data_IF_810725769205
#
_entry.id   IF_810725769205
#
_cell.length_a   1.000
_cell.length_b   1.000
_cell.length_c   1.000
_cell.angle_alpha   90.00
_cell.angle_beta   90.00
_cell.angle_gamma   90.00
#
_symmetry.space_group_name_H-M   'P 1'
#
loop_
_entity.id
_entity.type
_entity.pdbx_description
1 polymer ?
#
# COMPACT_ATOMS: atom_id res chain seq x y z
N UNK A 1 22.33 -5.80 -8.62
CA UNK A 1 21.48 -5.89 -7.53
C UNK A 1 20.68 -4.47 -7.93
N UNK A 2 21.34 -3.40 -8.37
CA UNK A 2 20.82 -2.06 -7.54
C UNK A 2 20.77 -1.21 -9.12
N UNK A 3 20.09 -2.10 -10.14
CA UNK A 3 19.82 -1.71 -11.53
C UNK A 3 18.63 -0.40 -11.78
N UNK A 4 17.67 -0.38 -10.86
CA UNK A 4 16.84 1.03 -10.96
C UNK A 4 16.89 1.63 -10.20
N UNK A 5 17.65 1.61 -8.90
CA UNK A 5 18.04 2.78 -7.87
C UNK A 5 18.83 3.68 -8.33
N UNK A 6 18.83 4.97 -7.60
CA UNK A 6 18.74 6.24 -8.38
C UNK A 6 20.72 6.08 -8.24
N UNK A 7 21.38 6.98 -9.23
CA UNK A 7 22.67 7.33 -9.01
C UNK A 7 23.31 8.32 -7.53
N UNK A 8 23.83 7.73 -7.37
CA UNK A 8 24.33 8.38 -5.87
C UNK A 8 24.65 9.75 -5.63
N UNK A 9 24.79 10.50 -6.77
CA UNK A 9 24.74 12.06 -7.30
C UNK A 9 23.83 13.10 -7.62
N UNK A 10 22.99 12.06 -7.42
CA UNK A 10 21.19 12.75 -8.15
C UNK A 10 20.86 14.17 -7.36
N UNK A 11 21.11 14.83 -7.92
CA UNK A 11 20.51 16.35 -7.58
C UNK A 11 18.50 16.24 -7.06
N UNK A 12 18.54 16.10 -5.89
CA UNK A 12 17.16 15.76 -5.19
C UNK A 12 16.91 17.19 -5.05
N UNK A 13 15.09 17.63 -5.64
CA UNK A 13 14.23 18.31 -4.99
C UNK A 13 13.51 18.02 -3.69
N UNK A 14 13.29 18.89 -2.68
CA UNK A 14 12.66 18.65 -1.93
C UNK A 14 11.30 18.95 -1.84
N UNK A 15 9.97 18.37 -2.28
CA UNK A 15 8.71 18.93 -2.09
C UNK A 15 8.26 19.36 -0.82
N UNK A 16 7.65 20.17 -0.38
CA UNK A 16 7.07 20.19 1.13
C UNK A 16 5.76 19.20 1.27
N UNK A 17 4.86 19.15 -0.03
CA UNK A 17 4.02 18.32 -0.28
C UNK A 17 4.19 16.88 -0.27
N UNK A 18 5.45 16.26 -0.40
CA UNK A 18 5.37 14.47 -0.42
C UNK A 18 5.54 14.28 1.51
N UNK A 19 6.26 15.27 1.68
CA UNK A 19 6.43 14.98 3.02
C UNK A 19 5.46 15.71 3.95
N UNK A 20 4.27 16.20 3.49
CA UNK A 20 3.24 16.45 4.21
C UNK A 20 2.80 14.93 4.45
N UNK A 21 1.85 14.44 2.68
CA UNK A 21 1.43 13.59 2.48
C UNK A 21 1.88 12.21 3.03
N UNK A 22 3.13 12.18 3.18
CA UNK A 22 4.00 10.96 4.41
C UNK A 22 3.37 11.26 5.91
N UNK A 23 3.68 12.42 6.51
CA UNK A 23 3.60 12.68 7.71
C UNK A 23 2.06 12.36 8.34
N UNK A 24 1.17 13.44 6.98
CA UNK A 24 -0.08 13.05 7.49
C UNK A 24 -0.79 11.51 7.74
N UNK A 25 -0.72 10.44 6.89
CA UNK A 25 -0.75 9.46 6.73
C UNK A 25 -0.08 8.85 7.80
N UNK A 26 1.01 9.12 8.13
CA UNK A 26 1.73 7.71 9.56
C UNK A 26 0.98 8.37 10.90
N UNK A 27 0.12 10.41 11.06
CA UNK A 27 -0.49 9.83 11.94
C UNK A 27 -1.68 9.97 11.98
N UNK A 28 -2.74 9.80 10.63
CA UNK A 28 -3.97 9.41 10.45
C UNK A 28 -3.62 7.77 10.68
N UNK A 29 -3.16 6.78 9.95
CA UNK A 29 -3.16 5.55 10.37
C UNK A 29 -2.73 5.25 12.02
N UNK A 30 -2.01 6.52 12.88
CA UNK A 30 -1.93 5.15 14.06
C UNK A 30 -2.74 5.92 15.07
N UNK A 31 -3.26 7.37 15.00
CA UNK A 31 -4.74 7.59 15.50
C UNK A 31 -5.94 7.01 15.22
N UNK A 32 -5.91 6.50 13.83
CA UNK A 32 -7.43 5.72 13.07
C UNK A 32 -7.23 4.45 13.94
N UNK A 33 -6.49 3.71 13.95
CA UNK A 33 -6.64 2.73 14.86
C UNK A 33 -6.36 2.35 16.07
N UNK A 34 -5.65 3.43 17.02
CA UNK A 34 -5.79 3.32 18.51
C UNK A 34 -6.96 3.84 18.64
N UNK A 35 -7.74 4.75 18.17
CA UNK A 35 -9.53 4.47 18.18
C UNK A 35 -10.27 3.91 17.96
N UNK A 36 -9.59 3.01 16.81
CA UNK A 36 -10.86 1.61 15.81
C UNK A 36 -10.28 0.81 17.42
N UNK A 37 -9.39 0.33 18.39
CA UNK A 37 -9.23 -0.43 19.29
C UNK A 37 -10.27 -0.37 20.32
N UNK A 38 -10.50 0.88 20.29
CA UNK A 38 -11.89 1.36 21.50
C UNK A 38 -13.18 1.48 20.96
N UNK A 39 -13.37 1.38 19.66
CA UNK A 39 -14.54 2.23 19.14
C UNK A 39 -15.60 0.91 19.33
N UNK A 40 -17.11 1.34 18.57
CA UNK A 40 -18.00 0.89 18.20
C UNK A 40 -17.81 0.50 16.60
N UNK A 41 -19.22 -0.11 15.93
CA UNK A 41 -18.51 -0.29 14.16
C UNK A 41 -19.18 1.23 13.86
N UNK A 42 -20.15 1.74 14.78
CA UNK A 42 -20.52 3.29 14.42
C UNK A 42 -19.17 4.54 14.21
N UNK A 43 -18.37 4.43 14.95
CA UNK A 43 -17.27 5.00 15.14
C UNK A 43 -16.42 4.76 13.80
N UNK A 44 -15.84 3.00 13.60
CA UNK A 44 -15.45 2.94 13.11
C UNK A 44 -15.73 2.84 11.02
N UNK A 45 -17.14 3.01 11.12
CA UNK A 45 -17.49 3.69 9.61
C UNK A 45 -17.46 4.82 9.81
N UNK A 46 -17.66 5.93 10.45
CA UNK A 46 -17.21 6.84 10.28
C UNK A 46 -15.50 7.74 10.15
N UNK A 47 -15.02 6.61 11.11
CA UNK A 47 -13.42 6.46 10.50
C UNK A 47 -13.24 6.35 9.05
N UNK A 48 -14.27 5.84 8.40
CA UNK A 48 -13.91 5.06 6.86
C UNK A 48 -14.19 6.39 5.89
N UNK A 49 -15.12 7.21 6.54
CA UNK A 49 -15.74 8.58 5.73
C UNK A 49 -14.76 9.46 5.79
N UNK A 50 -14.14 9.73 6.74
CA UNK A 50 -13.21 10.51 7.21
C UNK A 50 -12.27 9.84 6.39
N UNK A 51 -11.73 9.07 6.38
CA UNK A 51 -10.27 8.29 5.30
C UNK A 51 -10.68 8.65 4.02
N UNK A 52 -12.39 8.71 3.52
CA UNK A 52 -12.31 9.04 1.93
C UNK A 52 -12.26 10.07 1.45
N UNK A 53 -12.70 11.38 2.74
CA UNK A 53 -12.43 12.75 2.79
C UNK A 53 -11.07 13.13 2.33
N UNK A 54 -10.21 11.98 3.36
CA UNK A 54 -8.79 12.49 3.49
C UNK A 54 -8.11 11.89 1.74
N UNK A 55 -8.45 10.86 1.40
CA UNK A 55 -7.83 10.52 0.72
C UNK A 55 -8.52 11.18 -0.81
N UNK A 56 -9.07 11.80 -0.87
CA UNK A 56 -9.91 12.85 -1.85
C UNK A 56 -9.12 13.85 -1.99
N UNK A 57 -9.14 14.62 -0.48
CA UNK A 57 -8.58 15.81 -0.60
C UNK A 57 -6.62 15.28 -1.18
N UNK A 58 -6.13 14.52 -0.53
CA UNK A 58 -4.85 14.46 -1.06
C UNK A 58 -4.67 14.17 -2.53
N UNK A 59 -5.69 13.33 -3.04
CA UNK A 59 -5.40 13.29 -4.24
C UNK A 59 -5.83 14.85 -5.32
N UNK A 60 -6.27 15.59 -4.31
CA UNK A 60 -6.87 16.89 -5.62
C UNK A 60 -5.86 17.42 -6.13
N UNK A 61 -4.32 17.28 -5.47
CA UNK A 61 -2.84 18.03 -6.06
C UNK A 61 -2.28 16.97 -6.85
N UNK A 62 -2.48 15.72 -6.83
CA UNK A 62 -2.06 14.74 -7.59
C UNK A 62 -2.36 14.56 -9.45
N UNK A 63 -0.92 14.16 -10.06
CA UNK A 63 -1.50 14.01 -11.83
C UNK A 63 -2.68 13.21 -11.80
N UNK A 64 -3.17 12.73 -13.08
CA UNK A 64 -4.17 11.79 -13.70
C UNK A 64 -3.48 9.86 -13.71
N UNK A 65 -2.07 10.00 -13.58
CA UNK A 65 -2.00 8.77 -13.48
C UNK A 65 -1.47 8.17 -11.90
N UNK A 66 -0.94 9.36 -11.20
CA UNK A 66 -1.08 8.63 -9.65
C UNK A 66 -2.47 8.52 -8.79
N UNK A 67 -3.61 9.02 -9.78
CA UNK A 67 -4.91 8.63 -9.17
C UNK A 67 -5.53 7.83 -9.61
N UNK A 68 -5.42 7.28 -10.69
CA UNK A 68 -5.42 6.28 -11.22
C UNK A 68 -4.94 5.15 -11.06
N UNK A 69 -3.22 5.06 -10.11
CA UNK A 69 -2.96 3.83 -9.75
C UNK A 69 -3.24 4.00 -8.36
N UNK A 70 -3.69 4.98 -7.51
CA UNK A 70 -4.39 4.67 -6.11
C UNK A 70 -5.79 3.98 -6.08
N UNK A 71 -6.50 4.39 -7.67
CA UNK A 71 -8.07 3.80 -7.68
C UNK A 71 -7.61 2.44 -8.02
N UNK A 72 -6.75 1.97 -8.56
CA UNK A 72 -6.42 0.14 -8.87
C UNK A 72 -5.56 -0.22 -7.14
N UNK A 73 -4.99 0.37 -6.66
CA UNK A 73 -4.69 -0.01 -5.49
C UNK A 73 -5.57 -0.17 -4.22
N UNK A 74 -6.91 0.84 -4.69
CA UNK A 74 -7.86 0.10 -3.26
C UNK A 74 -8.55 -0.53 -3.74
N UNK A 75 -9.17 -0.75 -5.45
CA UNK A 75 -9.78 -1.70 -5.85
C UNK A 75 -9.47 -3.02 -5.39
N UNK A 76 -7.35 -3.71 -5.59
CA UNK A 76 -7.36 -4.77 -5.88
C UNK A 76 -6.99 -4.50 -3.88
N UNK A 77 -6.30 -4.02 -3.34
CA UNK A 77 -6.30 -4.21 -1.79
C UNK A 77 -7.24 -4.52 -1.08
N UNK A 78 -9.13 -4.00 -1.98
CA UNK A 78 -10.08 -3.93 -1.05
C UNK A 78 -10.42 -5.62 -1.02
N UNK A 79 -10.06 -6.05 -2.65
CA UNK A 79 -10.30 -7.40 -3.06
C UNK A 79 -9.45 -8.59 -2.04
N UNK A 80 -8.29 -8.15 -2.14
CA UNK A 80 -7.23 -8.73 -1.38
C UNK A 80 -7.17 -8.98 -0.11
N UNK A 81 -8.01 -7.97 0.43
CA UNK A 81 -8.28 -7.91 2.37
C UNK A 81 -9.74 -8.76 2.51
N UNK A 82 -10.63 -8.54 1.39
CA UNK A 82 -12.00 -9.44 1.75
C UNK A 82 -11.25 -10.84 1.69
N UNK A 83 -10.67 -11.17 0.74
CA UNK A 83 -10.42 -12.57 0.37
C UNK A 83 -9.11 -12.93 1.26
N UNK A 84 -8.06 -12.13 1.90
CA UNK A 84 -7.13 -12.96 3.00
C UNK A 84 -7.49 -12.61 4.46
N UNK A 85 -8.39 -11.91 5.02
CA UNK A 85 -9.08 -11.75 5.92
C UNK A 85 -10.28 -12.54 6.34
N UNK A 86 -11.38 -12.46 5.40
CA UNK A 86 -12.91 -13.09 5.48
C UNK A 86 -12.70 -14.63 4.97
N UNK A 87 -12.52 -14.38 3.76
CA UNK A 87 -12.55 -15.95 3.17
C UNK A 87 -11.59 -17.14 3.65
N UNK A 88 -10.26 -16.55 3.41
CA UNK A 88 -9.11 -17.53 4.39
C UNK A 88 -9.15 -17.54 5.60
N UNK A 89 -9.22 -16.55 6.61
CA UNK A 89 -9.06 -16.21 7.71
C UNK A 89 -7.58 -16.38 8.41
N UNK A 90 -6.70 -15.53 7.51
CA UNK A 90 -4.99 -15.17 7.41
C UNK A 90 -5.05 -14.43 8.27
N UNK A 91 -5.63 -13.46 8.75
CA UNK A 91 -5.81 -12.48 9.96
C UNK A 91 -7.34 -12.29 10.39
N UNK A 92 -7.54 -11.78 11.62
CA UNK A 92 -9.11 -11.48 11.82
C UNK A 92 -9.25 -9.52 12.14
N UNK A 93 -10.15 -8.96 11.44
CA UNK A 93 -10.15 -7.67 12.26
C UNK A 93 -10.83 -8.46 13.36
N UNK A 94 -11.33 -7.28 14.41
CA UNK A 94 -11.48 -7.50 15.63
C UNK A 94 -13.50 -7.54 15.71
N UNK A 95 -13.93 -7.15 14.31
CA UNK A 95 -14.92 -7.24 14.23
C UNK A 95 -16.28 -7.92 13.39
N UNK A 96 -14.62 -8.98 12.34
CA UNK A 96 -15.07 -10.01 11.24
C UNK A 96 -15.41 -9.16 10.20
N UNK A 97 -15.61 -7.78 10.23
CA UNK A 97 -15.15 -7.47 8.84
C UNK A 97 -14.34 -6.50 8.55
N UNK A 98 -14.19 -6.37 6.93
CA UNK A 98 -12.76 -5.72 6.92
C UNK A 98 -13.64 -4.08 6.69
N UNK A 99 -12.76 -3.29 7.77
CA UNK A 99 -13.44 -2.07 8.33
C UNK A 99 -13.40 -1.04 7.14
N UNK A 100 -14.61 0.17 7.05
CA UNK A 100 -14.80 0.95 6.23
C UNK A 100 -13.37 1.69 5.83
N UNK A 101 -12.71 1.94 6.94
CA UNK A 101 -11.64 3.33 6.23
C UNK A 101 -10.03 2.02 5.86
N UNK A 102 -10.55 0.43 5.83
CA UNK A 102 -9.36 -0.09 5.31
C UNK A 102 -9.13 0.17 3.33
N UNK A 103 -10.46 0.07 2.70
CA UNK A 103 -10.08 0.57 1.22
C UNK A 103 -9.41 1.79 1.24
N UNK A 104 -10.04 3.14 1.35
CA UNK A 104 -9.01 4.46 1.63
C UNK A 104 -8.14 4.37 2.60
N UNK A 105 -7.35 4.12 3.30
CA UNK A 105 -6.23 3.66 3.57
C UNK A 105 -5.21 2.83 3.24
N UNK A 106 -5.61 2.02 2.31
CA UNK A 106 -4.59 1.19 1.24
C UNK A 106 -4.49 2.41 0.06
N UNK A 107 -5.23 3.45 0.06
CA UNK A 107 -5.20 4.63 -1.35
C UNK A 107 -3.99 5.69 -0.57
N UNK A 108 -4.07 5.72 0.68
CA UNK A 108 -3.50 7.12 1.50
C UNK A 108 -2.19 6.01 1.68
N UNK A 109 -1.47 4.49 1.82
CA UNK A 109 -0.98 4.40 1.86
C UNK A 109 0.01 3.80 0.48
N UNK A 110 -0.45 3.40 -0.26
CA UNK A 110 0.37 3.93 -1.78
C UNK A 110 0.32 4.89 -1.93
N UNK A 111 -0.25 6.12 -1.97
CA UNK A 111 -0.40 7.43 -2.17
C UNK A 111 1.13 7.71 -1.32
N UNK A 112 1.50 7.87 0.28
CA UNK A 112 2.50 7.76 0.32
C UNK A 112 3.68 7.17 0.62
N UNK A 113 3.68 5.96 -0.47
CA UNK A 113 4.55 5.20 -0.77
C UNK A 113 5.34 5.71 -1.66
N UNK A 114 4.30 6.47 -2.70
CA UNK A 114 4.75 6.87 -3.98
C UNK A 114 5.27 8.70 -3.63
N UNK A 115 4.76 9.66 -2.62
CA UNK A 115 5.09 10.74 -2.11
C UNK A 115 6.53 10.09 -1.58
N UNK A 116 7.30 9.44 -0.50
CA UNK A 116 8.17 8.93 0.29
C UNK A 116 9.20 8.64 -1.07
N UNK A 117 8.92 7.65 -2.27
CA UNK A 117 9.78 7.22 -3.46
C UNK A 117 10.43 8.31 -4.34
N UNK A 118 9.27 9.14 -4.12
CA UNK A 118 9.69 10.76 -5.12
C UNK A 118 10.56 11.90 -4.12
N UNK A 119 10.50 11.36 -2.94
CA UNK A 119 10.97 12.29 -2.45
C UNK A 119 12.64 12.88 -2.29
N UNK A 120 13.03 13.97 -1.98
CA UNK A 120 14.73 14.21 -2.00
C UNK A 120 15.01 13.77 -0.97
N UNK A 121 14.65 13.21 0.35
CA UNK A 121 15.18 12.70 1.16
C UNK A 121 16.12 10.76 0.80
N UNK A 122 14.60 10.21 0.30
CA UNK A 122 14.98 8.72 -0.20
C UNK A 122 15.80 8.48 -1.37
N UNK A 123 15.37 9.32 -2.27
CA UNK A 123 16.66 9.55 -3.18
C UNK A 123 17.72 10.07 -3.25
N UNK A 124 18.36 10.51 -2.10
CA UNK A 124 19.57 11.11 -1.82
C UNK A 124 20.18 9.79 -1.26
N UNK A 125 19.37 9.21 -0.09
CA UNK A 125 19.54 8.19 0.85
C UNK A 125 19.40 6.74 0.18
N UNK A 126 18.56 6.08 -0.80
CA UNK A 126 18.22 5.57 -1.51
C UNK A 126 18.85 4.33 -1.17
N UNK A 127 20.09 3.98 -1.10
CA UNK A 127 21.19 2.80 -0.57
C UNK A 127 21.04 2.46 0.58
N UNK A 128 21.51 3.94 1.03
CA UNK A 128 21.18 3.36 2.97
C UNK A 128 20.22 3.17 3.47
N UNK A 129 18.86 3.84 3.33
CA UNK A 129 17.94 3.36 3.52
C UNK A 129 17.49 1.44 3.77
N UNK A 130 17.80 1.24 2.07
CA UNK A 130 18.03 -0.14 1.54
C UNK A 130 18.58 -1.02 2.39
N UNK A 131 19.72 -0.93 3.03
CA UNK A 131 20.71 -1.34 3.54
C UNK A 131 20.40 -1.17 5.24
N UNK A 132 19.69 -0.53 5.63
CA UNK A 132 18.88 -0.40 6.97
C UNK A 132 17.46 -1.35 6.99
N UNK A 133 16.45 -0.84 5.70
CA UNK A 133 15.33 -2.25 6.01
C UNK A 133 15.60 -3.29 5.54
N UNK A 134 16.92 -3.69 4.83
CA UNK A 134 17.19 -5.09 4.55
C UNK A 134 17.87 -5.83 5.90
N UNK A 135 18.48 -5.20 6.72
CA UNK A 135 19.16 -5.54 7.73
C UNK A 135 18.44 -5.62 9.18
N UNK A 136 17.19 -4.62 9.09
CA UNK A 136 16.41 -4.67 10.19
C UNK A 136 15.59 -5.44 10.29
N UNK A 137 14.66 -5.96 8.97
CA UNK A 137 13.53 -6.37 8.40
C UNK A 137 14.60 -8.25 8.18
N UNK A 138 15.74 -8.28 7.64
CA UNK A 138 16.93 -9.71 7.93
C UNK A 138 16.47 -10.16 9.26
N UNK A 139 17.59 -9.13 10.53
CA UNK A 139 17.34 -9.90 11.61
C UNK A 139 15.80 -9.81 12.71
N UNK A 140 14.80 -8.93 11.62
CA UNK A 140 13.91 -9.31 12.67
C UNK A 140 12.53 -11.26 12.04
N UNK A 141 13.09 -10.97 10.90
CA UNK A 141 12.37 -12.40 10.38
C UNK A 141 13.28 -13.47 10.70
N UNK A 142 14.71 -13.38 10.82
CA UNK A 142 15.87 -14.50 11.12
C UNK A 142 14.86 -14.46 12.85
N UNK A 143 14.71 -13.74 13.55
CA UNK A 143 14.53 -14.10 15.18
C UNK A 143 12.90 -14.26 14.97
N UNK A 144 11.98 -14.41 14.26
CA UNK A 144 10.76 -14.77 13.90
C UNK A 144 11.05 -16.11 13.29
N UNK A 145 11.92 -17.08 13.14
CA UNK A 145 12.05 -18.20 12.44
C UNK A 145 12.95 -18.77 13.65
N UNK A 146 13.68 -17.88 14.59
CA UNK A 146 14.68 -18.58 15.40
C UNK A 146 14.05 -20.22 16.69
N UNK A 147 12.93 -19.83 17.05
CA UNK A 147 12.48 -20.13 18.06
C UNK A 147 12.25 -19.71 19.26
N UNK A 148 12.65 -18.59 19.56
CA UNK A 148 12.77 -17.75 20.22
C UNK A 148 11.08 -17.12 20.59
N UNK A 149 10.65 -16.28 19.61
CA UNK A 149 9.21 -16.02 19.79
C UNK A 149 7.90 -16.75 19.95
N UNK A 150 7.43 -16.57 20.72
CA UNK A 150 5.95 -16.91 21.46
C UNK A 150 5.25 -17.87 20.24
N UNK A 151 5.32 -17.09 19.12
CA UNK A 151 4.45 -16.78 17.74
C UNK A 151 5.64 -17.10 16.73
N UNK A 152 5.70 -18.00 16.24
CA UNK A 152 7.04 -17.93 15.07
C UNK A 152 6.81 -17.32 13.88
N UNK A 153 7.56 -17.01 12.81
CA UNK A 153 7.19 -16.48 11.70
C UNK A 153 7.68 -16.93 10.64
N UNK A 154 7.48 -17.92 10.12
CA UNK A 154 7.43 -18.81 8.69
C UNK A 154 7.39 -17.91 7.64
N UNK A 155 6.07 -17.62 7.60
CA UNK A 155 5.42 -16.97 6.62
C UNK A 155 6.02 -15.16 6.50
N UNK A 156 6.21 -15.00 7.54
CA UNK A 156 6.78 -13.35 7.84
C UNK A 156 8.28 -13.51 6.75
N UNK A 157 9.38 -14.75 7.20
CA UNK A 157 10.50 -14.94 6.74
C UNK A 157 10.19 -15.04 5.00
N UNK A 158 9.30 -16.23 4.89
CA UNK A 158 9.31 -16.13 3.35
C UNK A 158 8.83 -14.80 2.52
N UNK A 159 7.91 -13.56 3.26
CA UNK A 159 7.92 -12.65 2.52
C UNK A 159 8.86 -11.50 2.53
N UNK A 160 9.65 -11.64 3.82
CA UNK A 160 10.88 -11.18 3.45
C UNK A 160 11.62 -11.25 2.28
N UNK A 161 11.96 -12.28 1.76
CA UNK A 161 12.26 -13.07 0.67
C UNK A 161 11.95 -12.64 -0.72
N UNK A 162 10.83 -12.53 -0.53
CA UNK A 162 9.39 -12.12 -1.50
C UNK A 162 9.96 -10.52 -1.97
N UNK A 163 9.96 -9.76 -0.68
CA UNK A 163 9.92 -8.34 -0.58
C UNK A 163 11.98 -7.93 -1.16
N UNK A 164 12.88 -9.02 -0.81
CA UNK A 164 14.09 -8.54 -1.59
C UNK A 164 13.68 -8.89 -2.97
N UNK A 165 13.20 -9.62 -3.83
CA UNK A 165 13.19 -9.84 -4.76
C UNK A 165 12.48 -8.48 -5.77
N UNK A 166 11.54 -8.29 -4.92
CA UNK A 166 10.64 -6.73 -5.71
C UNK A 166 12.05 -5.42 -5.14
N UNK A 167 12.60 -5.39 -4.16
CA UNK A 167 13.36 -4.98 -4.03
C UNK A 167 14.42 -4.58 -5.11
N UNK A 168 15.13 -5.63 -5.17
CA UNK A 168 16.19 -5.92 -5.91
C UNK A 168 16.16 -6.28 -7.71
N UNK A 169 14.48 -6.68 -7.78
CA UNK A 169 14.45 -7.26 -9.41
C UNK A 169 13.61 -6.48 -9.83
N UNK A 170 12.57 -5.76 -8.97
CA UNK A 170 11.39 -5.14 -9.35
C UNK A 170 11.46 -3.72 -10.14
N UNK A 171 10.97 -3.18 -11.14
CA UNK A 171 11.32 -1.81 -11.27
C UNK A 171 11.23 -0.64 -10.87
N UNK A 172 10.56 -0.78 -9.81
CA UNK A 172 10.19 0.69 -8.91
C UNK A 172 10.83 0.12 -7.26
N UNK A 173 12.21 0.00 -7.12
CA UNK A 173 12.35 -0.10 -6.17
C UNK A 173 12.51 0.69 -4.65
N UNK A 174 12.23 2.13 -4.81
CA UNK A 174 11.93 2.92 -4.72
C UNK A 174 10.91 3.47 -4.00
N UNK A 175 9.68 2.55 -4.59
CA UNK A 175 8.03 2.36 -3.70
C UNK A 175 8.23 2.05 -3.38
N UNK A 176 8.28 0.28 -3.41
CA UNK A 176 8.65 -0.54 -2.29
C UNK A 176 9.21 -0.46 -1.06
N UNK A 177 10.45 0.47 -1.13
CA UNK A 177 11.46 0.98 -0.59
C UNK A 177 10.61 2.06 0.47
N UNK A 178 9.68 2.71 0.40
CA UNK A 178 9.03 3.75 1.11
C UNK A 178 7.81 2.81 1.15
N UNK A 179 7.04 1.89 0.71
CA UNK A 179 6.06 0.96 1.43
C UNK A 179 6.48 0.49 2.26
N UNK A 180 7.50 -0.43 2.51
CA UNK A 180 8.01 -0.88 3.78
C UNK A 180 7.75 -0.15 5.24
N UNK A 181 7.97 0.96 5.03
CA UNK A 181 8.14 1.88 6.44
C UNK A 181 6.08 2.39 6.68
N UNK A 182 5.65 2.53 6.06
CA UNK A 182 4.24 2.96 6.04
C UNK A 182 3.30 1.64 7.03
N UNK A 183 3.94 0.51 5.95
CA UNK A 183 3.09 -0.49 5.90
C UNK A 183 3.72 -1.56 7.31
N UNK A 184 4.99 -1.44 7.84
CA UNK A 184 5.54 -1.89 9.04
C UNK A 184 4.91 -0.83 10.13
N UNK A 185 4.71 0.71 10.08
CA UNK A 185 3.92 1.51 11.13
C UNK A 185 2.62 0.90 10.96
N UNK A 186 1.79 0.23 10.24
CA UNK A 186 0.49 0.26 10.26
C UNK A 186 0.07 -1.08 10.69
N UNK A 187 1.06 -2.06 10.73
CA UNK A 187 1.06 -3.98 11.14
C UNK A 187 1.38 -3.32 12.53
N UNK A 188 2.40 -3.05 12.88
CA UNK A 188 2.46 -3.05 14.65
C UNK A 188 1.98 -1.97 15.37
N UNK A 189 1.72 -0.81 14.68
CA UNK A 189 -0.13 -0.21 15.44
C UNK A 189 -1.39 -0.92 15.45
N UNK A 190 -1.35 -1.77 14.67
CA UNK A 190 -2.65 -2.13 14.32
C UNK A 190 -2.80 -3.42 15.20
N UNK A 191 -1.82 -4.27 15.16
CA UNK A 191 -1.56 -5.89 15.71
C UNK A 191 -1.53 -5.26 17.33
N UNK A 192 -0.66 -4.64 17.84
CA UNK A 192 -0.51 -3.99 18.88
C UNK A 192 -1.49 -3.50 19.97
N UNK A 193 -2.32 -2.51 19.28
CA UNK A 193 -3.74 -1.94 19.61
C UNK A 193 -4.82 -3.37 19.52
N UNK A 194 -4.89 -4.29 18.27
CA UNK A 194 -5.90 -5.24 18.78
C UNK A 194 -7.04 -4.51 17.61
N UNK A 195 -6.19 -4.04 16.65
CA UNK A 195 -7.41 -3.81 15.74
C UNK A 195 -7.79 -5.23 14.64
N UNK A 196 -6.79 -5.64 14.82
CA UNK A 196 -6.75 -6.76 14.04
C UNK A 196 -5.61 -8.02 14.59
N UNK A 197 -5.64 -9.43 14.45
CA UNK A 197 -4.52 -10.27 14.64
C UNK A 197 -4.58 -11.21 13.73
N UNK A 198 -3.28 -11.37 13.45
CA UNK A 198 -2.72 -12.29 12.19
C UNK A 198 -2.61 -13.98 12.87
N UNK A 199 -3.57 -14.79 11.97
CA UNK A 199 -3.67 -16.37 12.58
C UNK A 199 -2.01 -16.70 12.88
N UNK A 200 -2.14 -17.34 13.88
CA UNK A 200 -0.88 -18.38 14.66
C UNK A 200 0.01 -19.33 13.62
N UNK A 201 -1.29 -19.82 12.92
CA UNK A 201 -1.04 -20.95 11.49
C UNK A 201 -1.63 -20.50 10.42
N UNK A 202 -0.90 -20.06 9.16
CA UNK A 202 -1.60 -20.08 7.54
C UNK A 202 -2.58 -20.93 7.71
N UNK A 203 -4.14 -20.51 7.07
CA UNK A 203 -5.03 -21.91 7.16
C UNK A 203 -4.77 -22.64 5.51
N UNK A 204 -3.68 -22.47 4.98
CA UNK A 204 -3.41 -23.50 3.36
C UNK A 204 -2.30 -24.57 3.50
N UNK A 205 -1.02 -24.07 4.23
CA UNK A 205 0.02 -24.87 4.18
C UNK A 205 0.51 -25.06 5.74
N UNK A 206 -0.28 -24.17 6.65
CA UNK A 206 -0.22 -24.64 8.32
C UNK A 206 1.15 -23.90 8.79
N UNK A 207 1.54 -23.24 7.88
CA UNK A 207 2.74 -22.09 8.14
C UNK A 207 2.80 -21.15 9.62
N UNK A 208 3.77 -21.21 10.39
CA UNK A 208 3.74 -20.54 11.30
C UNK A 208 3.40 -18.69 10.97
N UNK A 209 3.03 -18.15 11.31
CA UNK A 209 2.62 -16.30 11.19
C UNK A 209 3.13 -15.44 12.23
N UNK A 210 4.11 -14.55 12.37
CA UNK A 210 4.30 -13.81 13.42
C UNK A 210 2.83 -12.82 13.28
N UNK A 211 2.62 -12.19 14.71
CA UNK A 211 1.82 -11.15 14.61
C UNK A 211 2.50 -9.43 15.15
N UNK A 212 2.81 -8.90 14.01
CA UNK A 212 2.53 -9.05 12.41
C UNK A 212 3.41 -9.83 11.75
N UNK A 213 3.54 -10.42 11.05
CA UNK A 213 4.38 -10.89 10.25
C UNK A 213 5.47 -10.24 9.64
N UNK A 214 6.65 -10.43 10.00
CA UNK A 214 7.97 -9.16 9.51
C UNK A 214 8.61 -8.85 8.32
N UNK A 215 7.96 -9.96 7.07
CA UNK A 215 7.97 -9.67 5.89
C UNK A 215 6.51 -9.41 4.79
N UNK A 216 5.80 -9.17 5.41
CA UNK A 216 4.21 -8.31 5.22
C UNK A 216 4.13 -7.49 4.66
N UNK A 217 5.06 -6.46 4.29
CA UNK A 217 5.22 -5.55 3.51
C UNK A 217 5.15 -6.06 2.22
N UNK A 218 5.60 -7.27 1.77
CA UNK A 218 5.86 -7.81 0.59
C UNK A 218 4.08 -7.46 -0.22
N UNK A 219 3.22 -7.82 0.70
CA UNK A 219 1.93 -7.85 0.36
C UNK A 219 1.78 -6.45 -0.01
N UNK A 220 2.07 -5.56 0.21
CA UNK A 220 1.75 -3.94 -0.26
C UNK A 220 2.70 -3.63 -1.21
N UNK A 221 3.65 -4.72 -1.49
CA UNK A 221 4.61 -4.05 -2.94
C UNK A 221 4.01 -4.64 -4.14
N UNK A 222 3.39 -5.98 -3.65
CA UNK A 222 2.23 -6.62 -4.77
C UNK A 222 1.38 -5.70 -5.22
N UNK A 223 0.35 -4.79 -4.04
CA UNK A 223 -0.78 -3.81 -4.80
C UNK A 223 -0.18 -2.66 -5.47
N UNK A 224 1.50 -2.26 -5.16
CA UNK A 224 2.14 -0.59 -5.85
C UNK A 224 2.36 -1.71 -7.15
N UNK A 225 2.92 -3.16 -6.94
CA UNK A 225 3.27 -3.59 -8.38
C UNK A 225 2.00 -3.28 -9.37
N UNK A 226 1.11 -4.09 -8.92
CA UNK A 226 -0.60 -4.17 -9.18
C UNK A 226 -0.36 -2.87 -10.33
N UNK A 227 -0.81 -1.83 -9.23
CA UNK A 227 -1.40 -0.24 -9.50
C UNK A 227 -0.54 0.10 -10.82
N UNK A 228 1.05 -0.12 -10.88
CA UNK A 228 2.06 0.36 -11.38
C UNK A 228 2.02 0.09 -12.72
N UNK A 229 1.56 -1.42 -12.68
CA UNK A 229 1.39 -1.85 -13.89
C UNK A 229 0.45 -2.02 -15.03
N UNK A 230 -0.95 -1.82 -13.77
CA UNK A 230 -2.16 -1.32 -14.55
C UNK A 230 -2.46 0.05 -14.51
N UNK A 231 -1.82 0.86 -14.02
CA UNK A 231 -2.45 2.68 -14.85
C UNK A 231 -2.13 2.74 -16.21
N UNK A 232 -1.10 2.18 -17.24
CA UNK A 232 -1.02 2.95 -18.57
C UNK A 232 -1.97 2.17 -19.44
N UNK A 233 -2.45 0.54 -19.12
CA UNK A 233 -3.79 0.24 -19.53
C UNK A 233 -4.97 0.96 -19.39
N UNK A 234 -5.18 1.04 -17.93
CA UNK A 234 -6.51 1.89 -18.09
C UNK A 234 -6.67 2.72 -18.46
N UNK A 235 -5.38 4.06 -18.74
CA UNK A 235 -5.26 5.40 -19.40
C UNK A 235 -5.55 5.02 -20.78
N UNK A 236 -5.14 4.23 -21.44
CA UNK A 236 -5.23 3.55 -22.66
C UNK A 236 -6.72 3.62 -23.41
N UNK A 237 -7.33 2.52 -22.21
CA UNK A 237 -8.71 2.07 -22.48
C UNK A 237 -9.45 3.92 -22.39
N UNK A 238 -9.45 3.97 -21.50
CA UNK A 238 -10.14 5.80 -21.21
C UNK A 238 -10.01 6.42 -22.51
N UNK A 239 -8.90 6.45 -22.70
CA UNK A 239 -8.42 7.29 -23.93
C UNK A 239 -9.33 7.13 -25.67
N UNK A 240 -9.10 6.11 -25.44
CA UNK A 240 -10.34 5.02 -26.92
C UNK A 240 -11.49 5.32 -26.20
N UNK A 241 -11.88 4.96 -25.49
CA UNK A 241 -13.43 5.24 -25.15
C UNK A 241 -13.53 6.76 -24.98
N UNK A 242 -13.18 7.72 -24.76
CA UNK A 242 -13.07 8.95 -24.83
C UNK A 242 -13.38 9.70 -26.08
N UNK A 243 -12.35 8.93 -27.20
CA UNK A 243 -12.34 8.84 -28.94
C UNK A 243 -13.14 8.95 -28.65
N UNK A 244 -13.83 7.66 -28.74
CA UNK A 244 -15.21 6.77 -29.72
C UNK A 244 -16.39 7.73 -29.16
N UNK A 245 -16.74 8.27 -28.02
CA UNK A 245 -17.63 9.14 -27.38
C UNK A 245 -17.60 10.27 -28.47
N UNK A 246 -16.33 11.23 -28.57
CA UNK A 246 -16.33 11.94 -29.13
C UNK A 246 -16.39 12.24 -30.72
N UNK A 247 -16.21 10.64 -31.30
CA UNK A 247 -16.96 10.63 -32.45
C UNK A 247 -18.17 9.93 -32.87
N UNK A 248 -18.79 9.84 -32.03
CA UNK A 248 -20.25 9.36 -32.06
C UNK A 248 -21.08 10.67 -32.01
N UNK A 249 -20.44 11.45 -30.69
CA UNK A 249 -21.36 12.69 -30.69
C UNK A 249 -20.56 13.92 -32.20
N UNK A 250 -19.52 13.43 -32.89
CA UNK A 250 -19.54 14.35 -34.14
C UNK A 250 -20.43 13.63 -35.19
N UNK A 251 -20.58 12.17 -34.78
CA UNK A 251 -21.33 11.96 -36.23
C UNK A 251 -23.08 11.96 -35.87
N UNK A 252 -23.12 12.06 -35.07
CA UNK A 252 -24.67 13.06 -34.21
C UNK A 252 -24.75 14.07 -34.48
N UNK A 253 -23.99 15.08 -34.80
CA UNK A 253 -24.06 16.23 -35.24
C UNK A 253 -24.14 16.43 -36.40
N UNK A 254 -23.13 15.88 -37.03
CA UNK A 254 -23.64 15.93 -38.62
C UNK A 254 -24.78 15.87 -39.31
N UNK A 255 -25.43 14.41 -38.43
CA UNK A 255 -26.61 13.65 -38.96
C UNK A 255 -27.69 15.14 -38.65
N UNK A 256 -27.70 15.56 -37.77
CA UNK A 256 -28.83 16.36 -37.32
C UNK A 256 -28.74 17.98 -37.98
N UNK A 257 -27.43 18.24 -38.60
CA UNK A 257 -26.83 19.66 -39.18
C UNK A 257 -27.54 19.01 -41.03
N UNK A 258 -27.87 17.54 -41.41
CA UNK A 258 -28.19 17.15 -42.71
C UNK A 258 -29.77 16.93 -42.73
N UNK A 259 -30.50 16.98 -41.74
CA UNK A 259 -32.26 17.06 -41.67
C UNK A 259 -32.77 18.37 -41.77
#
# INVERSE_FOLDING_TARGET
MLRYFPAPDVVCIHKKRDYFIAAFTFFCVAVSLIIDAHANLIIQNLLGIIAWVFLIGLLAGENKEIRIQVVIAVAFATAGEHFASVYMGGYTYRFENVPLYVPPGHGMVYLTAVALARSGFFLKYARKIAAFVVVVCGIWSFWGVSGIPEQGDQVGAILFCVFLIYLFKGRSPMVYLAAFFITTWLELIGTAAGTWYWAKLEPIFNLSQGNPPSGVAAWYCLVDAVAIGGAPLVQNIMNKFNQWLRTDKSKRSIQQETE
#
